data_IF_557285674763
#
_entry.id   IF_557285674763
#
_cell.length_a   1.000
_cell.length_b   1.000
_cell.length_c   1.000
_cell.angle_alpha   90.00
_cell.angle_beta   90.00
_cell.angle_gamma   90.00
#
_symmetry.space_group_name_H-M   'P 1'
#
loop_
_entity.id
_entity.type
_entity.pdbx_description
1 polymer ?
#
# COMPACT_ATOMS: atom_id res chain seq x y z
N UNK A 1 -6.41 8.39 20.43
CA UNK A 1 -5.63 8.27 18.85
C UNK A 1 -7.56 8.05 17.48
N UNK A 2 -8.03 6.43 18.44
CA UNK A 2 -9.55 6.08 17.45
C UNK A 2 -10.60 7.35 17.64
N UNK A 3 -10.70 7.95 19.17
CA UNK A 3 -11.37 8.89 19.66
C UNK A 3 -11.26 10.35 18.69
N UNK A 4 -9.83 10.45 18.87
CA UNK A 4 -9.33 11.98 18.04
C UNK A 4 -10.06 11.77 16.80
N UNK A 5 -9.64 11.02 16.04
CA UNK A 5 -9.70 10.39 14.67
C UNK A 5 -11.25 10.68 14.12
N UNK A 6 -12.43 9.56 15.38
CA UNK A 6 -13.89 10.02 15.07
C UNK A 6 -14.29 11.39 15.29
N UNK A 7 -13.24 12.67 16.59
CA UNK A 7 -13.79 13.86 16.63
C UNK A 7 -13.10 14.72 15.19
N UNK A 8 -12.23 14.19 14.70
CA UNK A 8 -12.21 14.99 13.29
C UNK A 8 -13.29 14.56 12.34
N UNK A 9 -14.27 13.54 12.17
CA UNK A 9 -15.35 13.25 11.68
C UNK A 9 -15.41 12.27 10.55
N UNK A 10 -14.26 11.22 11.05
CA UNK A 10 -14.10 10.26 9.96
C UNK A 10 -14.77 8.79 10.96
N UNK A 11 -15.48 8.08 9.65
CA UNK A 11 -16.48 7.29 10.30
C UNK A 11 -15.24 5.60 10.45
N UNK A 12 -14.20 5.57 9.71
CA UNK A 12 -13.52 4.19 9.86
C UNK A 12 -12.14 5.55 9.70
N UNK A 13 -11.06 4.03 10.31
CA UNK A 13 -9.99 4.03 10.26
C UNK A 13 -8.93 3.07 9.76
N UNK A 14 -7.70 3.24 9.28
CA UNK A 14 -7.38 1.64 9.12
C UNK A 14 -6.27 1.49 10.38
N UNK A 15 -5.96 0.24 11.09
CA UNK A 15 -4.78 -0.03 11.62
C UNK A 15 -3.46 -0.26 11.32
N UNK A 16 -2.87 0.56 11.78
CA UNK A 16 -1.23 0.54 10.70
C UNK A 16 -0.16 -0.61 11.59
N UNK A 17 0.41 -1.05 10.40
CA UNK A 17 1.74 -1.36 11.25
C UNK A 17 2.77 -1.25 12.26
N UNK A 18 2.13 -0.10 13.20
CA UNK A 18 3.10 0.74 13.89
C UNK A 18 1.48 -0.07 15.54
N UNK A 19 1.11 -0.46 15.21
CA UNK A 19 -0.04 -1.17 16.54
C UNK A 19 0.55 -1.68 17.60
N UNK A 20 1.32 -1.60 18.73
CA UNK A 20 0.99 -2.17 19.47
C UNK A 20 0.41 -3.65 20.32
N UNK A 21 0.56 -5.11 21.02
CA UNK A 21 -0.52 -5.63 21.63
C UNK A 21 -0.98 -4.71 22.69
N UNK A 22 0.16 -4.01 23.53
CA UNK A 22 -0.59 -3.35 24.78
C UNK A 22 -1.95 -1.96 24.31
N UNK A 23 -1.61 -1.60 23.04
CA UNK A 23 -3.06 -1.09 22.61
C UNK A 23 -4.35 -1.97 21.81
N UNK A 24 -4.55 -3.07 22.01
CA UNK A 24 -5.17 -4.18 21.68
C UNK A 24 -7.06 -3.72 22.04
N UNK A 25 -6.51 -4.26 23.78
CA UNK A 25 -7.89 -3.65 24.50
C UNK A 25 -8.49 -2.44 24.25
N UNK A 26 -7.80 -1.21 24.56
CA UNK A 26 -8.30 0.00 23.96
C UNK A 26 -8.88 0.24 22.61
N UNK A 27 -8.22 -0.70 21.57
CA UNK A 27 -9.17 -0.29 19.94
C UNK A 27 -10.03 -1.66 20.26
N UNK A 28 -9.88 -2.89 20.58
CA UNK A 28 -11.39 -3.54 21.07
C UNK A 28 -12.61 -3.20 21.66
N UNK A 29 -12.50 -2.03 22.71
CA UNK A 29 -12.80 -1.45 23.36
C UNK A 29 -13.97 -0.37 22.46
N UNK A 30 -13.11 0.66 21.97
CA UNK A 30 -13.43 1.38 21.06
C UNK A 30 -14.17 0.61 19.60
N UNK A 31 -14.09 -0.30 19.45
CA UNK A 31 -14.95 -0.85 17.75
C UNK A 31 -15.85 -1.37 18.31
N UNK A 32 -16.23 -2.07 19.72
CA UNK A 32 -17.53 -2.81 20.29
C UNK A 32 -18.21 -1.71 20.87
N UNK A 33 -17.72 -0.30 21.34
CA UNK A 33 -18.54 0.86 21.61
C UNK A 33 -18.70 1.61 20.72
N UNK A 34 -18.62 1.56 19.55
CA UNK A 34 -19.01 1.91 17.81
C UNK A 34 -18.57 3.53 17.85
N UNK A 35 -17.45 3.30 18.51
CA UNK A 35 -16.09 4.93 18.03
C UNK A 35 -16.16 5.11 16.81
N UNK A 36 -15.86 4.10 16.16
CA UNK A 36 -15.56 4.12 14.82
C UNK A 36 -15.38 2.65 14.18
N UNK A 37 -15.24 2.24 12.69
CA UNK A 37 -15.31 1.01 12.05
C UNK A 37 -13.75 0.74 11.55
N UNK A 38 -13.56 -0.46 11.87
CA UNK A 38 -11.94 -0.57 11.46
C UNK A 38 -12.12 -0.92 9.48
N UNK A 39 -11.56 0.38 8.51
CA UNK A 39 -11.79 0.02 6.69
C UNK A 39 -11.12 -1.07 6.85
N UNK A 40 -9.46 -1.16 7.37
CA UNK A 40 -8.66 -2.12 6.86
C UNK A 40 -7.36 -2.64 8.08
N UNK A 41 -6.88 -2.79 8.10
CA UNK A 41 -5.30 -3.40 8.49
C UNK A 41 -4.27 -3.42 8.07
N UNK A 42 -3.02 -2.73 8.22
CA UNK A 42 -2.05 -2.93 7.38
C UNK A 42 -0.46 -3.46 8.47
N UNK A 43 -0.16 -5.13 7.69
CA UNK A 43 0.59 -5.97 7.63
C UNK A 43 1.99 -5.10 8.34
N UNK A 44 2.07 -5.33 9.25
CA UNK A 44 2.01 -6.61 10.33
C UNK A 44 1.28 -5.82 11.77
N UNK A 45 -0.21 -6.16 11.73
CA UNK A 45 -0.87 -5.40 13.04
C UNK A 45 -1.02 -6.80 14.09
N UNK A 46 -1.10 -7.05 14.96
CA UNK A 46 0.18 -6.06 15.79
C UNK A 46 1.36 -6.31 16.09
N UNK A 47 2.07 -5.50 15.71
CA UNK A 47 3.68 -5.48 15.54
C UNK A 47 4.55 -6.93 16.04
N UNK A 48 4.78 -7.41 15.43
CA UNK A 48 5.35 -8.95 15.90
C UNK A 48 6.22 -8.53 16.99
N UNK A 49 5.87 -9.39 18.29
CA UNK A 49 6.79 -9.37 19.42
C UNK A 49 8.34 -9.39 19.06
N UNK A 50 9.49 -8.61 19.70
CA UNK A 50 10.70 -8.83 19.38
C UNK A 50 11.00 -7.87 18.01
N UNK A 51 10.15 -7.15 17.82
CA UNK A 51 10.29 -6.17 16.22
C UNK A 51 10.57 -4.98 17.21
N UNK A 52 11.24 -4.30 17.35
CA UNK A 52 12.12 -3.01 17.88
C UNK A 52 11.38 -2.02 16.96
N UNK A 53 11.19 -1.79 15.62
CA UNK A 53 11.25 -0.70 14.60
C UNK A 53 10.31 -1.29 13.54
N UNK A 54 8.97 -1.09 14.27
CA UNK A 54 7.58 -1.14 13.27
C UNK A 54 8.19 -1.10 12.14
N UNK A 55 7.49 -1.94 10.82
CA UNK A 55 7.46 -1.42 9.46
C UNK A 55 6.72 -2.79 8.81
N UNK A 56 5.88 -2.86 7.81
CA UNK A 56 5.35 -3.79 7.12
C UNK A 56 6.25 -4.18 6.24
N UNK A 57 8.01 -3.93 5.80
CA UNK A 57 8.80 -4.79 5.79
C UNK A 57 9.64 -5.49 6.48
N UNK A 58 8.91 -5.77 8.11
CA UNK A 58 9.60 -6.29 9.09
C UNK A 58 10.16 -7.96 8.58
N UNK A 59 9.30 -8.36 7.68
CA UNK A 59 9.31 -10.14 7.77
C UNK A 59 9.01 -10.24 5.85
N UNK A 60 9.60 -10.55 4.92
CA UNK A 60 9.20 -10.71 3.21
C UNK A 60 9.05 -12.06 2.32
N UNK A 61 7.99 -11.70 1.72
CA UNK A 61 7.73 -12.77 1.75
C UNK A 61 8.01 -13.57 0.46
N UNK A 62 9.00 -12.32 -0.06
CA UNK A 62 10.41 -12.96 -1.62
C UNK A 62 11.38 -13.13 -0.54
N UNK A 63 11.42 -13.43 0.54
CA UNK A 63 12.68 -13.96 0.85
C UNK A 63 13.81 -15.60 0.92
N UNK A 64 14.67 -14.82 0.44
CA UNK A 64 15.35 -16.25 0.08
C UNK A 64 15.41 -17.45 0.82
N UNK A 65 15.03 -17.38 2.36
CA UNK A 65 15.66 -18.27 2.91
C UNK A 65 13.85 -18.97 3.61
N UNK A 66 13.83 -19.86 3.49
CA UNK A 66 12.07 -20.27 3.91
C UNK A 66 11.65 -20.53 5.65
N UNK A 67 12.72 -20.65 6.10
CA UNK A 67 12.46 -20.24 7.59
C UNK A 67 11.78 -18.40 7.38
N UNK A 68 12.26 -17.53 6.64
CA UNK A 68 11.94 -16.54 6.96
C UNK A 68 10.79 -16.39 6.34
N UNK A 69 10.24 -16.61 5.21
CA UNK A 69 9.24 -17.19 4.82
C UNK A 69 7.59 -17.49 5.64
N UNK A 70 8.05 -18.54 6.19
CA UNK A 70 7.30 -19.04 7.08
C UNK A 70 7.38 -18.16 8.48
N UNK A 71 8.08 -17.48 9.14
CA UNK A 71 7.93 -16.42 10.02
C UNK A 71 6.96 -15.25 9.73
N UNK A 72 6.82 -14.69 8.28
CA UNK A 72 6.14 -14.17 7.51
C UNK A 72 4.89 -13.97 7.49
N UNK A 73 4.61 -15.48 6.85
CA UNK A 73 3.29 -16.26 6.67
C UNK A 73 2.23 -16.38 8.42
N UNK A 74 3.26 -16.88 9.31
CA UNK A 74 3.35 -16.62 10.30
C UNK A 74 2.37 -15.73 10.97
N UNK A 75 3.01 -14.44 11.08
CA UNK A 75 2.71 -13.35 11.57
C UNK A 75 1.43 -12.27 10.74
N UNK A 76 1.33 -12.86 9.35
CA UNK A 76 0.25 -12.42 8.81
C UNK A 76 -0.61 -13.41 8.85
N UNK A 77 -1.24 -14.64 9.40
CA UNK A 77 -1.46 -15.13 9.79
C UNK A 77 -2.61 -14.63 11.15
N UNK A 78 -1.63 -13.82 12.03
CA UNK A 78 -1.92 -13.04 13.41
C UNK A 78 -2.64 -11.65 12.96
N UNK A 79 -1.81 -11.12 11.61
CA UNK A 79 -2.70 -10.16 11.36
C UNK A 79 -3.96 -10.49 10.94
N UNK A 80 -4.44 -11.31 10.16
CA UNK A 80 -5.78 -11.78 9.67
C UNK A 80 -6.92 -12.20 10.88
N UNK A 81 -6.16 -12.87 12.04
CA UNK A 81 -6.80 -12.91 13.25
C UNK A 81 -7.15 -11.69 13.90
N UNK A 82 -6.48 -10.71 13.99
CA UNK A 82 -6.31 -9.40 14.43
C UNK A 82 -8.15 -8.66 13.86
N UNK A 83 -7.60 -8.64 12.46
CA UNK A 83 -8.54 -8.10 11.54
C UNK A 83 -10.05 -8.62 11.74
N UNK A 84 -10.15 -9.76 11.86
CA UNK A 84 -11.26 -10.06 12.11
C UNK A 84 -12.11 -10.32 13.18
N UNK A 85 -11.33 -10.00 13.93
CA UNK A 85 -11.46 -9.44 15.55
C UNK A 85 -12.37 -7.62 15.64
N UNK A 86 -11.51 -7.45 14.75
CA UNK A 86 -11.98 -5.83 14.64
C UNK A 86 -13.00 -5.30 13.09
N UNK A 87 -13.48 -6.78 13.00
CA UNK A 87 -14.42 -6.79 11.58
C UNK A 87 -13.91 -5.95 10.58
N UNK A 88 -12.58 -5.94 10.31
CA UNK A 88 -11.90 -5.24 9.19
C UNK A 88 -11.89 -6.39 8.09
N UNK A 89 -12.91 -5.77 6.97
CA UNK A 89 -12.90 -6.43 5.34
C UNK A 89 -11.50 -7.01 4.74
N UNK A 90 -10.77 -5.99 4.97
CA UNK A 90 -9.46 -6.45 4.01
C UNK A 90 -8.11 -6.11 4.99
N UNK A 91 -6.78 -6.97 4.68
CA UNK A 91 -5.57 -6.54 5.13
C UNK A 91 -4.50 -6.21 4.22
N UNK A 92 -4.07 -4.76 3.99
CA UNK A 92 -2.92 -4.87 3.28
C UNK A 92 -1.60 -5.57 3.55
N UNK A 93 -1.04 -5.52 2.14
CA UNK A 93 0.03 -6.38 2.40
C UNK A 93 1.26 -5.86 1.17
N UNK A 94 2.43 -5.12 2.18
CA UNK A 94 3.76 -5.73 1.35
C UNK A 94 4.18 -6.80 0.99
N UNK A 95 4.84 -7.16 0.13
CA UNK A 95 4.93 -8.39 -0.47
C UNK A 95 6.60 -9.17 -0.71
N UNK A 96 7.47 -7.56 -0.80
CA UNK A 96 8.75 -7.90 -0.48
C UNK A 96 9.39 -7.28 -1.35
N UNK A 97 10.79 -7.44 -1.98
CA UNK A 97 11.76 -7.67 -3.00
C UNK A 97 11.70 -7.97 -3.98
N UNK A 98 11.76 -7.41 -5.56
CA UNK A 98 11.84 -8.27 -6.58
C UNK A 98 12.63 -7.90 -7.58
N UNK A 99 13.38 -6.45 -6.95
CA UNK A 99 14.36 -6.06 -8.35
C UNK A 99 15.43 -5.48 -7.73
N UNK A 100 16.34 -4.65 -8.39
CA UNK A 100 18.29 -4.58 -8.08
C UNK A 100 17.56 -3.44 -7.35
N UNK A 101 18.58 -3.50 -5.77
CA UNK A 101 18.19 -2.31 -5.01
C UNK A 101 19.40 -0.91 -5.48
N UNK A 102 18.59 -0.34 -5.19
CA UNK A 102 19.39 1.48 -5.04
C UNK A 102 19.84 1.92 -6.35
N UNK A 103 18.55 1.14 -7.32
CA UNK A 103 17.79 1.97 -8.73
C UNK A 103 17.00 3.19 -8.34
N UNK A 104 16.14 3.45 -7.54
CA UNK A 104 15.23 4.41 -7.12
C UNK A 104 16.30 5.76 -6.68
N UNK A 105 17.45 5.48 -5.74
CA UNK A 105 18.00 6.72 -5.26
C UNK A 105 19.00 6.97 -6.27
N UNK A 106 18.98 6.18 -7.12
CA UNK A 106 20.04 6.72 -8.12
C UNK A 106 19.42 7.31 -9.31
N UNK A 107 18.24 7.11 -9.53
CA UNK A 107 17.30 8.03 -10.72
C UNK A 107 16.70 9.33 -9.66
N UNK A 108 16.05 9.15 -8.31
CA UNK A 108 16.26 10.40 -7.45
C UNK A 108 17.31 11.39 -8.00
N UNK A 109 18.35 11.07 -7.16
CA UNK A 109 19.86 11.93 -8.19
C UNK A 109 19.80 12.25 -9.14
N UNK A 110 19.82 11.32 -10.21
CA UNK A 110 19.53 12.14 -11.43
C UNK A 110 18.69 12.70 -11.87
N UNK A 111 17.23 12.78 -11.17
CA UNK A 111 16.05 13.85 -11.35
C UNK A 111 16.51 15.59 -10.89
N UNK A 112 17.04 15.23 -9.61
CA UNK A 112 17.99 16.20 -9.04
C UNK A 112 18.73 17.42 -9.76
N UNK A 113 19.96 16.24 -10.79
CA UNK A 113 20.58 16.45 -11.40
C UNK A 113 20.02 17.40 -12.93
N UNK A 114 19.03 17.12 -13.35
CA UNK A 114 18.32 16.96 -14.50
C UNK A 114 18.87 16.07 -15.61
N UNK A 115 18.88 15.11 -15.31
CA UNK A 115 19.47 13.75 -16.12
C UNK A 115 18.89 13.34 -16.10
N UNK A 116 17.50 12.74 -15.27
CA UNK A 116 16.63 11.70 -15.66
C UNK A 116 16.69 11.15 -16.91
N UNK A 117 16.20 11.58 -18.40
CA UNK A 117 16.26 11.33 -19.52
C UNK A 117 17.56 11.21 -19.60
N UNK A 118 18.81 11.07 -19.08
CA UNK A 118 19.91 11.24 -20.37
C UNK A 118 20.45 9.53 -20.37
N UNK A 119 21.04 9.22 -21.33
CA UNK A 119 21.52 7.69 -22.13
C UNK A 119 21.99 7.20 -20.69
N UNK A 120 22.84 7.40 -19.35
CA UNK A 120 23.04 6.70 -18.38
C UNK A 120 21.91 6.35 -17.58
N UNK A 121 21.12 7.43 -17.32
CA UNK A 121 19.59 7.45 -16.48
C UNK A 121 18.68 5.86 -17.37
N UNK A 122 18.36 5.99 -18.44
CA UNK A 122 18.16 5.07 -19.70
C UNK A 122 18.59 3.46 -19.92
N UNK A 123 20.24 3.96 -19.32
CA UNK A 123 20.80 2.78 -19.58
C UNK A 123 20.56 1.62 -18.14
N UNK A 124 20.58 2.53 -17.10
CA UNK A 124 20.49 1.81 -16.06
C UNK A 124 19.12 1.34 -16.12
N UNK A 125 17.71 1.89 -16.17
CA UNK A 125 16.29 1.30 -16.19
C UNK A 125 16.44 0.20 -17.18
N UNK A 126 17.30 0.18 -18.02
CA UNK A 126 17.27 -1.31 -19.13
C UNK A 126 18.17 -1.83 -18.48
N UNK A 127 18.86 -2.08 -17.99
CA UNK A 127 19.50 -2.74 -17.08
C UNK A 127 19.03 -3.63 -15.83
N UNK A 128 18.29 -2.59 -15.34
CA UNK A 128 17.41 -3.07 -13.73
C UNK A 128 16.11 -3.93 -14.05
N UNK A 129 14.92 -3.48 -15.50
CA UNK A 129 14.52 -4.26 -16.19
C UNK A 129 14.82 -5.49 -16.71
N UNK A 130 15.60 -5.73 -17.02
CA UNK A 130 16.35 -6.97 -17.70
C UNK A 130 16.95 -7.31 -16.00
N UNK A 131 16.96 -7.38 -15.73
CA UNK A 131 17.39 -8.00 -14.19
C UNK A 131 16.20 -8.43 -13.49
N UNK A 132 15.37 -7.72 -13.22
CA UNK A 132 14.34 -7.97 -12.45
C UNK A 132 13.12 -9.12 -13.70
N UNK A 133 13.04 -9.10 -15.07
CA UNK A 133 12.71 -10.51 -15.64
C UNK A 133 13.22 -11.68 -15.40
N UNK A 134 14.66 -11.75 -15.54
CA UNK A 134 15.17 -12.69 -14.77
C UNK A 134 15.15 -13.24 -13.40
N UNK A 135 14.85 -12.44 -12.68
CA UNK A 135 14.77 -12.77 -11.40
C UNK A 135 13.24 -13.33 -10.56
N UNK A 136 12.55 -12.11 -11.53
CA UNK A 136 10.98 -12.84 -11.27
C UNK A 136 10.59 -14.44 -11.06
N UNK A 137 10.38 -15.00 -12.13
CA UNK A 137 10.18 -16.50 -11.87
C UNK A 137 10.48 -17.20 -10.02
N UNK A 138 11.50 -16.75 -9.77
CA UNK A 138 12.53 -17.04 -8.39
C UNK A 138 11.67 -16.75 -7.40
N UNK A 139 11.14 -14.80 -7.33
CA UNK A 139 10.77 -14.03 -6.51
C UNK A 139 9.02 -14.65 -6.69
N UNK A 140 8.77 -14.41 -7.28
CA UNK A 140 7.09 -14.74 -7.52
C UNK A 140 6.83 -16.07 -7.11
N UNK A 141 7.57 -17.05 -7.26
CA UNK A 141 7.40 -18.51 -6.72
C UNK A 141 7.29 -18.45 -4.90
N UNK A 142 8.26 -18.17 -4.72
CA UNK A 142 8.24 -17.37 -3.19
C UNK A 142 7.18 -16.78 -2.86
N UNK A 143 6.65 -15.65 -3.12
CA UNK A 143 5.40 -14.80 -3.03
C UNK A 143 4.36 -15.93 -3.07
N UNK A 144 4.38 -16.57 -3.82
CA UNK A 144 3.02 -17.57 -3.91
C UNK A 144 3.39 -18.47 -2.88
N UNK A 145 4.10 -19.06 -2.81
CA UNK A 145 3.80 -19.99 -1.81
C UNK A 145 3.19 -19.56 -0.25
N UNK A 146 4.07 -18.46 -0.16
CA UNK A 146 3.20 -17.63 1.16
C UNK A 146 2.09 -16.90 1.21
N UNK A 147 1.45 -16.54 0.21
CA UNK A 147 0.13 -16.56 -0.16
C UNK A 147 -0.95 -17.50 -0.28
N UNK A 148 -0.34 -18.74 -1.32
CA UNK A 148 -1.15 -19.87 -1.40
C UNK A 148 -1.35 -20.22 0.52
N UNK A 149 -0.67 -20.05 1.11
CA UNK A 149 -0.60 -20.74 2.76
C UNK A 149 -1.71 -19.29 3.49
N UNK A 150 -1.42 -18.37 2.96
CA UNK A 150 -2.73 -17.03 3.88
C UNK A 150 -3.88 -17.34 2.79
N UNK A 151 -3.94 -17.61 1.60
CA UNK A 151 -5.60 -17.63 1.29
C UNK A 151 -6.81 -18.10 1.79
N UNK A 152 -6.56 -19.62 2.79
CA UNK A 152 -7.41 -20.19 3.42
C UNK A 152 -8.13 -19.72 4.28
N UNK A 153 -6.90 -18.79 4.97
CA UNK A 153 -7.39 -18.02 6.32
C UNK A 153 -7.92 -16.82 6.01
N UNK A 154 -7.34 -15.97 5.30
CA UNK A 154 -8.47 -14.59 4.69
C UNK A 154 -9.69 -15.05 4.08
N UNK A 155 -10.11 -16.36 3.49
CA UNK A 155 -11.20 -16.94 2.73
C UNK A 155 -12.25 -17.30 4.29
N UNK A 156 -12.07 -17.95 4.33
CA UNK A 156 -12.46 -18.62 6.38
C UNK A 156 -13.16 -17.06 6.86
N UNK A 157 -12.58 -15.89 6.83
CA UNK A 157 -12.48 -14.91 7.41
C UNK A 157 -13.62 -14.08 6.92
N UNK A 158 -13.54 -14.04 5.15
CA UNK A 158 -14.14 -13.25 4.51
C UNK A 158 -13.19 -11.51 4.37
N UNK A 159 -12.15 -12.10 4.77
CA UNK A 159 -11.07 -10.99 4.41
C UNK A 159 -10.72 -11.04 3.24
N UNK A 160 -10.30 -10.01 1.87
CA UNK A 160 -9.61 -9.97 1.00
C UNK A 160 -7.96 -9.38 1.05
N UNK A 161 -7.64 -9.65 0.40
CA UNK A 161 -5.59 -9.54 0.60
C UNK A 161 -5.67 -8.07 -0.16
N UNK A 162 -5.34 -7.10 0.14
CA UNK A 162 -4.78 -6.05 -0.28
C UNK A 162 -3.54 -5.88 -0.78
N UNK A 163 -3.10 -5.80 -2.23
CA UNK A 163 -1.58 -6.12 -2.52
C UNK A 163 -1.42 -4.22 -3.29
N UNK A 164 -0.25 -3.90 -2.30
CA UNK A 164 -0.20 -2.66 -2.71
C UNK A 164 1.33 -2.12 -3.63
N UNK A 165 1.03 -1.56 -4.13
CA UNK A 165 2.06 -1.12 -4.89
C UNK A 165 2.90 -0.29 -4.31
N UNK A 166 4.18 -0.34 -4.74
CA UNK A 166 5.34 0.15 -3.44
C UNK A 166 6.20 1.24 -4.50
N UNK A 167 6.67 2.40 -3.89
CA UNK A 167 7.20 3.51 -4.22
C UNK A 167 8.87 3.34 -4.84
N UNK A 168 9.62 2.05 -4.15
CA UNK A 168 10.41 1.84 -4.66
C UNK A 168 10.54 0.49 -5.86
N UNK A 169 11.55 0.77 -7.01
CA UNK A 169 11.75 0.02 -8.26
C UNK A 169 12.08 -1.61 -7.52
N UNK A 170 13.10 -1.72 -6.17
CA UNK A 170 13.46 -2.87 -6.02
C UNK A 170 12.01 -3.48 -5.49
N UNK A 171 11.13 -2.85 -5.09
CA UNK A 171 10.00 -3.58 -4.19
C UNK A 171 9.29 -4.05 -5.32
N UNK A 172 8.53 -5.38 -4.46
CA UNK A 172 7.29 -6.69 -5.53
C UNK A 172 6.51 -6.12 -4.74
N UNK A 173 5.08 -6.00 -5.89
CA UNK A 173 5.23 -6.68 -7.45
C UNK A 173 5.87 -5.10 -8.24
N UNK A 174 6.26 -4.77 -9.19
CA UNK A 174 6.05 -3.77 -10.15
C UNK A 174 4.76 -3.72 -10.96
N UNK A 175 4.59 -3.29 -11.79
CA UNK A 175 3.33 -3.08 -12.39
C UNK A 175 2.42 -4.16 -13.26
N UNK A 176 3.91 -4.80 -13.82
CA UNK A 176 3.25 -6.28 -14.98
C UNK A 176 3.26 -7.33 -13.85
N UNK A 177 3.86 -7.45 -13.24
CA UNK A 177 3.97 -8.64 -11.83
C UNK A 177 2.64 -8.41 -11.00
N UNK A 178 1.99 -7.11 -10.18
CA UNK A 178 0.96 -6.93 -10.26
C UNK A 178 -0.35 -7.54 -10.86
N UNK A 179 -0.37 -7.18 -12.56
CA UNK A 179 -1.35 -7.83 -13.18
C UNK A 179 -1.57 -9.57 -12.69
N UNK A 180 -0.47 -10.23 -12.93
CA UNK A 180 0.06 -11.40 -12.91
C UNK A 180 -0.87 -11.99 -11.79
N UNK A 181 -0.17 -11.34 -10.41
CA UNK A 181 -0.72 -11.88 -8.66
C UNK A 181 -2.18 -11.43 -8.75
N UNK A 182 -2.91 -10.50 -9.49
CA UNK A 182 -4.35 -10.26 -9.46
C UNK A 182 -5.19 -11.31 -10.39
N UNK A 183 -4.58 -11.70 -11.15
CA UNK A 183 -5.10 -12.53 -12.48
C UNK A 183 -5.09 -14.46 -11.58
N UNK A 184 -3.86 -14.73 -10.90
CA UNK A 184 -4.12 -15.52 -10.25
C UNK A 184 -5.00 -16.01 -8.97
N UNK A 185 -5.34 -15.20 -8.42
CA UNK A 185 -5.94 -14.66 -6.85
C UNK A 185 -6.92 -14.44 -7.46
N UNK A 186 -7.64 -13.33 -8.11
CA UNK A 186 -9.07 -12.75 -8.72
C UNK A 186 -9.33 -12.18 -7.35
N UNK A 187 -10.30 -11.55 -7.86
CA UNK A 187 -11.00 -10.58 -7.05
C UNK A 187 -11.84 -10.70 -5.38
N UNK A 188 -11.97 -12.20 -5.40
CA UNK A 188 -13.14 -12.86 -4.51
C UNK A 188 -12.22 -12.70 -3.36
N UNK A 189 -10.23 -13.02 -3.67
CA UNK A 189 -9.32 -13.49 -2.50
C UNK A 189 -8.62 -12.10 -2.33
N UNK A 190 -8.47 -11.59 -3.48
CA UNK A 190 -7.16 -9.97 -3.23
C UNK A 190 -8.41 -9.17 -4.69
N UNK A 191 -7.50 -8.26 -4.04
CA UNK A 191 -7.23 -6.67 -5.08
C UNK A 191 -6.48 -5.90 -4.84
N UNK A 192 -6.00 -4.20 -5.42
CA UNK A 192 -5.41 -3.93 -5.85
C UNK A 192 -5.38 -2.52 -4.84
N UNK A 193 -4.50 -2.73 -4.04
CA UNK A 193 -4.00 -1.51 -2.92
C UNK A 193 -3.30 -0.44 -4.20
N UNK A 194 -4.00 0.70 -4.25
CA UNK A 194 -3.66 2.06 -4.66
C UNK A 194 -2.85 2.64 -3.84
N UNK A 195 -1.87 3.28 -3.77
CA UNK A 195 -1.15 4.09 -2.95
C UNK A 195 -0.83 5.21 -4.07
N UNK A 196 -1.45 6.66 -4.08
CA UNK A 196 -1.20 7.83 -5.14
C UNK A 196 0.33 8.67 -4.55
N UNK A 197 0.85 8.43 -3.72
CA UNK A 197 2.25 9.16 -3.58
C UNK A 197 2.93 7.74 -4.18
N UNK A 198 2.75 7.07 -3.81
CA UNK A 198 3.89 5.72 -4.33
C UNK A 198 3.53 5.19 -5.85
N UNK A 199 2.66 5.75 -6.72
CA UNK A 199 2.35 5.63 -8.26
C UNK A 199 2.84 6.89 -8.48
N UNK A 200 2.96 7.77 -7.37
CA UNK A 200 3.47 9.27 -8.67
C UNK A 200 4.99 9.26 -8.47
N UNK A 201 5.72 8.64 -7.28
CA UNK A 201 7.05 8.50 -7.73
C UNK A 201 7.70 8.36 -8.18
N UNK A 202 6.64 6.71 -8.75
CA UNK A 202 7.21 6.21 -9.97
C UNK A 202 7.11 7.11 -11.14
N UNK A 203 6.10 7.37 -11.43
CA UNK A 203 5.56 8.30 -12.54
C UNK A 203 6.91 9.32 -12.87
N UNK A 204 7.09 10.24 -11.59
CA UNK A 204 8.17 11.20 -11.57
C UNK A 204 9.40 10.87 -11.93
N UNK A 205 9.77 9.45 -11.75
CA UNK A 205 10.96 8.67 -12.24
C UNK A 205 10.54 8.15 -13.46
N UNK A 206 9.89 8.54 -14.18
CA UNK A 206 8.93 7.42 -15.77
C UNK A 206 9.35 5.93 -15.54
N UNK A 207 8.95 5.95 -15.11
CA UNK A 207 8.73 3.98 -14.82
C UNK A 207 7.20 3.79 -15.58
N UNK A 208 6.36 4.27 -15.25
CA UNK A 208 5.16 4.22 -15.76
C UNK A 208 4.26 5.69 -16.10
N UNK A 209 2.90 5.55 -16.59
CA UNK A 209 1.77 6.37 -16.96
C UNK A 209 1.04 6.46 -15.39
N UNK A 210 0.78 7.17 -14.51
CA UNK A 210 0.16 7.00 -13.20
C UNK A 210 -1.32 6.82 -13.72
N UNK A 211 -1.45 7.78 -14.36
CA UNK A 211 -3.64 7.78 -14.35
C UNK A 211 -3.69 6.56 -15.59
N UNK A 212 -2.77 6.81 -16.04
CA UNK A 212 -3.24 5.30 -17.42
C UNK A 212 -3.33 3.73 -16.88
N UNK A 213 -2.42 3.94 -15.74
CA UNK A 213 -2.03 2.10 -14.96
C UNK A 213 -3.57 2.40 -13.99
N UNK A 214 -3.82 3.09 -13.17
CA UNK A 214 -4.92 3.40 -12.41
C UNK A 214 -6.10 3.45 -13.09
N UNK A 215 -6.40 3.75 -13.74
CA UNK A 215 -8.00 4.13 -14.94
C UNK A 215 -8.08 2.17 -15.79
N UNK A 216 -6.51 1.78 -16.26
CA UNK A 216 -6.98 0.39 -16.34
C UNK A 216 -7.19 -0.58 -15.71
N UNK A 217 -6.50 -0.37 -14.42
CA UNK A 217 -6.91 -1.68 -13.26
C UNK A 217 -8.26 -0.92 -12.55
N UNK A 218 -8.96 0.19 -12.55
CA UNK A 218 -10.25 0.37 -11.82
C UNK A 218 -11.49 -0.38 -12.90
N UNK A 219 -10.98 0.15 -14.38
CA UNK A 219 -12.14 -0.62 -15.44
C UNK A 219 -12.12 -2.19 -14.91
N UNK A 220 -10.93 -2.42 -14.98
CA UNK A 220 -10.84 -4.38 -14.40
C UNK A 220 -11.63 -4.91 -13.33
N UNK A 221 -11.85 -3.58 -12.50
CA UNK A 221 -12.59 -3.81 -11.29
C UNK A 221 -11.68 -4.94 -10.15
N UNK A 222 -10.50 -4.45 -10.75
CA UNK A 222 -8.86 -4.63 -10.03
C UNK A 222 -8.93 -4.07 -7.91
N UNK A 223 -9.79 -2.94 -8.36
CA UNK A 223 -9.84 -1.85 -7.36
C UNK A 223 -10.00 -2.00 -5.97
N UNK A 224 -9.29 -2.99 -4.48
CA UNK A 224 -10.07 -3.15 -3.26
C UNK A 224 -9.98 -1.80 -2.25
N UNK A 225 -8.67 -1.12 -2.75
CA UNK A 225 -9.01 0.06 -1.88
C UNK A 225 -7.29 1.11 -2.27
N UNK A 226 -7.17 2.33 -1.40
CA UNK A 226 -6.18 3.48 -2.06
C UNK A 226 -5.83 3.81 -0.72
N UNK A 227 -4.71 4.21 -0.37
CA UNK A 227 -3.68 5.09 0.01
C UNK A 227 -3.91 6.55 -0.29
N UNK A 228 -4.18 7.44 0.32
CA UNK A 228 -4.51 9.15 -0.07
C UNK A 228 -3.59 9.55 0.40
N UNK A 229 -2.34 10.38 -0.06
CA UNK A 229 -1.68 11.59 0.21
C UNK A 229 -1.02 12.05 -0.78
N UNK A 230 -0.28 13.04 -0.39
CA UNK A 230 0.13 13.76 -1.89
C UNK A 230 1.93 13.53 -1.63
N UNK A 231 2.05 14.20 -2.86
CA UNK A 231 3.24 13.62 -2.91
C UNK A 231 4.03 14.84 -4.02
N UNK A 232 5.59 15.25 -3.43
CA UNK A 232 6.64 16.41 -4.33
C UNK A 232 7.42 15.48 -5.19
N UNK A 233 7.83 15.71 -6.29
CA UNK A 233 8.69 14.94 -6.75
C UNK A 233 10.68 15.37 -6.34
N UNK A 234 11.29 14.66 -6.12
CA UNK A 234 10.74 12.79 -7.23
C UNK A 234 10.35 12.15 -5.77
N UNK A 235 10.49 12.47 -4.35
CA UNK A 235 10.37 11.76 -3.42
C UNK A 235 10.19 12.04 -2.09
N UNK A 236 8.88 13.22 -1.87
CA UNK A 236 8.50 13.60 -1.23
C UNK A 236 7.07 12.52 -0.79
N UNK A 237 6.68 11.71 -0.86
CA UNK A 237 5.39 11.73 -0.11
C UNK A 237 4.78 11.43 1.15
N UNK A 238 3.78 11.00 1.25
CA UNK A 238 2.72 11.42 2.51
C UNK A 238 2.25 12.46 3.01
N UNK A 239 2.60 13.56 2.39
CA UNK A 239 2.26 14.58 2.30
C UNK A 239 0.41 15.40 2.50
N UNK A 240 0.19 16.43 3.02
CA UNK A 240 -1.19 16.70 3.14
C UNK A 240 -1.83 16.69 1.84
N UNK A 241 -2.87 16.21 1.30
CA UNK A 241 -3.52 16.40 0.19
C UNK A 241 -3.57 18.21 -0.33
N UNK A 242 -3.35 18.23 -1.28
CA UNK A 242 -3.13 19.65 -1.60
C UNK A 242 -1.76 20.28 -1.51
N UNK A 243 -0.30 19.49 -1.03
CA UNK A 243 0.30 20.12 -0.39
C UNK A 243 1.55 19.19 -1.42
N UNK A 244 1.31 18.68 -2.49
CA UNK A 244 2.00 17.87 -3.92
C UNK A 244 1.84 18.07 -5.36
N UNK A 245 2.22 17.41 -5.89
CA UNK A 245 2.06 17.39 -7.56
C UNK A 245 0.79 16.40 -7.91
N UNK A 246 0.24 15.79 -7.55
CA UNK A 246 -0.51 14.85 -8.14
C UNK A 246 -1.81 15.37 -8.77
N UNK A 247 -2.08 15.35 -9.39
CA UNK A 247 -3.43 15.37 -10.59
C UNK A 247 -5.13 14.57 -10.01
N UNK A 248 -5.21 14.97 -8.54
CA UNK A 248 -6.42 14.32 -7.98
C UNK A 248 -7.52 14.35 -8.60
N UNK A 249 -7.31 15.61 -9.44
CA UNK A 249 -8.78 15.81 -9.67
C UNK A 249 -9.16 15.03 -10.77
N UNK A 250 -8.45 14.72 -11.91
CA UNK A 250 -8.18 13.88 -12.84
C UNK A 250 -8.60 11.70 -12.39
N UNK A 251 -8.09 12.08 -11.17
CA UNK A 251 -8.05 10.34 -10.35
C UNK A 251 -8.92 9.69 -9.96
N UNK A 252 -9.50 10.97 -8.84
CA UNK A 252 -10.53 10.48 -7.62
C UNK A 252 -12.12 9.96 -8.19
N UNK A 253 -12.19 10.49 -9.70
CA UNK A 253 -13.48 10.33 -10.19
C UNK A 253 -13.64 8.62 -11.06
N UNK A 254 -12.15 8.26 -10.89
CA UNK A 254 -12.53 6.67 -11.42
C UNK A 254 -12.34 5.84 -9.94
N UNK A 255 -12.23 5.86 -8.93
CA UNK A 255 -12.92 5.21 -7.68
C UNK A 255 -14.05 4.79 -7.40
N UNK A 256 -14.40 3.86 -7.48
CA UNK A 256 -15.23 2.94 -7.13
C UNK A 256 -16.04 3.28 -5.90
N UNK A 257 -17.52 3.60 -5.99
CA UNK A 257 -17.85 3.81 -4.47
C UNK A 257 -17.70 3.03 -3.62
N UNK A 258 -17.56 1.13 -4.06
CA UNK A 258 -16.98 0.44 -2.92
C UNK A 258 -16.19 0.35 -2.57
N UNK A 259 -14.87 1.19 -3.03
CA UNK A 259 -13.44 1.16 -3.12
C UNK A 259 -13.13 1.57 -1.76
N UNK A 260 -12.44 1.28 -0.37
CA UNK A 260 -12.07 1.68 0.83
C UNK A 260 -10.63 2.99 0.39
N UNK A 261 -11.26 4.04 1.56
CA UNK A 261 -10.20 5.23 1.18
C UNK A 261 -9.73 5.57 2.44
N UNK A 262 -8.46 5.39 2.50
CA UNK A 262 -7.44 5.76 3.94
C UNK A 262 -6.81 6.99 3.71
N UNK A 263 -7.15 7.94 4.51
CA UNK A 263 -5.90 8.89 4.39
C UNK A 263 -4.95 8.54 4.80
N UNK A 264 -3.50 8.61 4.30
CA UNK A 264 -2.21 7.86 4.78
C UNK A 264 -0.76 8.91 5.15
N UNK A 265 -1.61 9.82 5.93
CA UNK A 265 -0.44 11.09 6.27
C UNK A 265 0.46 10.73 7.24
N UNK A 266 2.16 11.55 6.97
CA UNK A 266 3.00 11.51 7.37
C UNK A 266 2.60 11.75 9.03
N UNK A 267 2.89 10.93 10.05
CA UNK A 267 3.36 11.44 11.65
C UNK A 267 3.31 13.06 11.79
N UNK A 268 3.73 13.81 10.59
CA UNK A 268 4.47 15.04 11.07
C UNK A 268 3.43 15.90 10.72
N UNK A 269 2.07 15.73 9.67
CA UNK A 269 1.12 16.59 9.40
C UNK A 269 0.66 16.99 10.52
N UNK A 270 0.02 18.10 10.69
CA UNK A 270 -0.72 18.80 12.02
C UNK A 270 -1.46 18.37 11.57
N UNK A 271 -2.57 18.31 12.56
CA UNK A 271 -4.35 18.39 12.78
C UNK A 271 -4.99 18.87 12.07
N UNK A 272 -4.71 20.25 11.63
CA UNK A 272 -5.24 21.53 10.59
C UNK A 272 -5.07 21.21 9.33
N UNK A 273 -3.52 20.76 9.03
CA UNK A 273 -3.33 20.16 7.78
C UNK A 273 -4.22 18.56 7.76
N UNK A 274 -4.84 17.56 8.58
CA UNK A 274 -5.31 16.54 8.55
C UNK A 274 -7.14 16.87 7.75
N UNK A 275 -7.78 18.38 8.61
CA UNK A 275 -8.62 18.29 8.32
C UNK A 275 -9.27 19.38 6.71
N UNK A 276 -7.87 19.78 6.86
CA UNK A 276 -7.50 20.43 4.97
C UNK A 276 -7.90 19.48 4.50
N UNK A 277 -6.88 18.44 4.53
CA UNK A 277 -7.04 17.17 3.35
C UNK A 277 -8.04 16.52 3.22
N UNK A 278 -9.02 16.25 4.18
CA UNK A 278 -10.58 15.83 4.43
C UNK A 278 -11.18 16.43 3.68
N UNK A 279 -10.89 17.78 3.80
CA UNK A 279 -12.06 19.00 3.04
C UNK A 279 -11.48 18.75 1.68
N UNK A 280 -10.23 19.02 0.68
CA UNK A 280 -9.97 18.60 -0.15
C UNK A 280 -10.42 17.67 -0.84
N UNK A 281 -10.06 16.45 -0.15
CA UNK A 281 -10.41 15.34 -0.75
C UNK A 281 -12.27 15.07 -0.66
N UNK A 282 -12.54 15.82 0.04
CA UNK A 282 -14.74 15.24 -0.11
C UNK A 282 -14.89 16.32 -1.24
N UNK A 283 -14.09 17.53 -1.55
CA UNK A 283 -14.71 18.43 -3.09
C UNK A 283 -14.49 17.61 -4.23
N UNK A 284 -13.49 16.65 -4.40
CA UNK A 284 -12.98 15.87 -5.59
C UNK A 284 -14.19 15.12 -5.65
N UNK A 285 -14.65 13.79 -4.83
CA UNK A 285 -15.86 13.45 -4.12
C UNK A 285 -16.90 14.04 -4.87
N UNK A 286 -17.46 14.98 -4.29
CA UNK A 286 -18.51 15.52 -4.53
C UNK A 286 -18.91 16.34 -5.92
N UNK A 287 -17.95 16.63 -6.77
CA UNK A 287 -17.66 16.84 -8.07
C UNK A 287 -18.34 15.69 -9.50
N UNK A 288 -18.38 14.25 -8.36
CA UNK A 288 -18.37 13.23 -9.43
C UNK A 288 -20.33 12.41 -9.32
N UNK A 289 -20.53 13.20 -8.50
CA UNK A 289 -21.96 12.54 -8.40
C UNK A 289 -22.89 13.52 -8.78
#
# INVERSE_FOLDING_TARGET
MLMEIAELGFLAAELSHGVRYSLIPGILKAVEGGVLRISSVHNFCPVPLGVSRPSPNCYLFSDPHPEMRRVAVRHTLETLEFAARVHAPAVVLHLGHGGPDGITPRLERAYHAGKLYARSSTRLKVAAVAQRRRDFPQIYGRVRECLDALVPAATQRGIRLGFEIREDYAEFPDEIEMDRLLDDYGPAVAGYWHDFGHAARKEFLGWHDHAATFARRVAQGRLLGCHIHDCSPPDHDHRAVGDGEIDFARLVPLIPPEAIRVLELSPRVGRDDVIKSKAIWSSFAATSA
#
